data_IF_121950838851
#
_entry.id   IF_121950838851
#
_cell.length_a   1.000
_cell.length_b   1.000
_cell.length_c   1.000
_cell.angle_alpha   90.00
_cell.angle_beta   90.00
_cell.angle_gamma   90.00
#
_symmetry.space_group_name_H-M   'P 1'
#
loop_
_entity.id
_entity.type
_entity.pdbx_description
1 polymer ?
#
# COMPACT_ATOMS: atom_id res chain seq x y z
N UNK A 1 5.72 21.70 8.87
CA UNK A 1 4.49 21.20 9.76
C UNK A 1 4.00 20.06 9.37
N UNK A 2 3.67 19.25 10.48
CA UNK A 2 2.94 17.99 10.51
C UNK A 2 1.23 18.14 10.48
N UNK A 3 0.81 17.72 9.43
CA UNK A 3 -0.74 17.71 8.92
C UNK A 3 -1.34 16.98 9.87
N UNK A 4 -1.96 17.74 10.49
CA UNK A 4 -3.34 17.30 11.41
C UNK A 4 -4.20 16.47 10.98
N UNK A 5 -4.46 16.39 9.49
CA UNK A 5 -5.33 15.95 8.91
C UNK A 5 -4.99 14.32 8.51
N UNK A 6 -3.66 13.78 8.69
CA UNK A 6 -3.33 12.57 8.61
C UNK A 6 -3.51 11.46 9.56
N UNK A 7 -2.98 12.55 10.78
CA UNK A 7 -3.19 11.37 11.93
C UNK A 7 -5.01 11.51 12.36
N UNK A 8 -5.62 12.35 11.77
CA UNK A 8 -7.15 12.10 12.30
C UNK A 8 -7.70 11.03 11.23
N UNK A 9 -7.17 10.91 10.30
CA UNK A 9 -7.58 9.58 9.15
C UNK A 9 -6.95 8.12 9.65
N UNK A 10 -5.72 7.72 10.68
CA UNK A 10 -5.03 6.91 11.11
C UNK A 10 -5.67 6.84 12.73
N UNK A 11 -6.94 7.93 13.44
CA UNK A 11 -7.42 7.53 14.58
C UNK A 11 -8.67 7.09 13.96
N UNK A 12 -9.59 7.34 12.59
CA UNK A 12 -10.50 6.92 12.45
C UNK A 12 -10.51 5.81 11.41
N UNK A 13 -10.11 5.38 11.55
CA UNK A 13 -10.17 3.58 11.03
C UNK A 13 -9.87 3.06 12.00
N UNK A 14 -11.21 3.18 12.91
CA UNK A 14 -12.39 2.13 13.72
C UNK A 14 -12.51 0.65 13.27
N UNK A 15 -11.71 -0.16 13.97
CA UNK A 15 -11.39 -1.69 13.56
C UNK A 15 -13.35 -1.98 12.86
N UNK A 16 -13.65 -2.48 11.67
CA UNK A 16 -15.10 -3.13 11.75
C UNK A 16 -15.85 -2.53 10.18
N UNK A 17 -15.06 -1.41 9.58
CA UNK A 17 -15.75 -1.87 8.11
C UNK A 17 -14.79 -2.47 6.79
N UNK A 18 -15.16 -3.17 6.21
CA UNK A 18 -15.10 -3.78 4.91
C UNK A 18 -15.54 -2.63 4.31
N UNK A 19 -14.88 -1.61 3.85
CA UNK A 19 -15.73 -0.50 3.04
C UNK A 19 -15.60 -0.77 1.62
N UNK A 20 -16.94 -1.64 1.24
CA UNK A 20 -17.65 -2.10 -0.16
C UNK A 20 -18.03 -1.26 -0.53
N UNK A 21 -16.66 -0.51 -1.85
CA UNK A 21 -16.87 -0.15 -2.98
C UNK A 21 -17.95 -1.42 -3.67
N UNK A 22 -19.49 -0.51 -3.72
CA UNK A 22 -20.09 -1.14 -4.85
C UNK A 22 -19.99 0.21 -5.81
N UNK A 23 -19.72 0.06 -7.01
CA UNK A 23 -19.61 0.91 -7.74
C UNK A 23 -21.13 0.75 -7.98
N UNK A 24 -21.69 2.12 -7.67
CA UNK A 24 -23.30 2.33 -8.11
C UNK A 24 -23.29 2.06 -9.91
N UNK A 25 -22.60 2.87 -10.26
CA UNK A 25 -22.50 2.97 -11.30
C UNK A 25 -21.06 2.46 -12.19
N UNK A 26 -20.51 1.21 -12.48
CA UNK A 26 -18.92 1.07 -13.47
C UNK A 26 -18.99 2.00 -14.28
N UNK A 27 -18.19 3.39 -14.03
CA UNK A 27 -18.02 3.62 -14.88
C UNK A 27 -16.82 3.50 -15.50
N UNK A 28 -16.90 3.17 -16.95
CA UNK A 28 -16.09 2.68 -17.92
C UNK A 28 -15.85 4.45 -18.38
N UNK A 29 -14.67 4.58 -17.77
CA UNK A 29 -13.87 5.98 -17.65
C UNK A 29 -13.68 6.15 -19.37
N UNK A 30 -14.20 6.42 -20.26
CA UNK A 30 -13.24 6.69 -22.10
C UNK A 30 -11.44 6.39 -21.68
N UNK A 31 -10.38 5.75 -22.40
CA UNK A 31 -8.97 5.55 -21.75
C UNK A 31 -8.54 6.44 -21.46
N UNK A 32 -8.62 7.57 -21.94
CA UNK A 32 -7.48 8.75 -22.08
C UNK A 32 -7.37 9.69 -20.72
N UNK A 33 -8.17 10.17 -19.76
CA UNK A 33 -7.93 10.95 -18.96
C UNK A 33 -7.78 10.65 -17.46
N UNK A 34 -8.28 8.86 -17.17
CA UNK A 34 -8.28 8.86 -16.05
C UNK A 34 -7.26 7.78 -15.36
N UNK A 35 -6.66 6.82 -16.62
CA UNK A 35 -5.53 6.41 -17.05
C UNK A 35 -4.35 6.25 -16.60
N UNK A 36 -3.58 7.80 -16.76
CA UNK A 36 -2.44 8.32 -16.68
C UNK A 36 -2.01 8.15 -14.94
N UNK A 37 -2.80 8.89 -14.26
CA UNK A 37 -2.08 9.02 -12.89
C UNK A 37 -2.40 7.39 -12.41
N UNK A 38 -3.22 6.75 -12.51
CA UNK A 38 -3.68 5.17 -11.61
C UNK A 38 -2.28 4.70 -12.20
N UNK A 39 -2.31 4.68 -13.37
CA UNK A 39 -1.07 3.86 -14.02
C UNK A 39 0.55 4.20 -12.98
N UNK A 40 0.83 5.50 -13.29
CA UNK A 40 1.60 5.62 -12.42
C UNK A 40 2.00 4.83 -10.68
N UNK A 41 0.56 5.20 -10.29
CA UNK A 41 -0.03 4.05 -8.82
C UNK A 41 0.14 2.76 -9.07
N UNK A 42 0.28 2.09 -10.10
CA UNK A 42 -0.46 0.75 -10.03
C UNK A 42 1.06 -0.26 -11.03
N UNK A 43 1.87 1.07 -11.55
CA UNK A 43 3.64 0.64 -11.88
C UNK A 43 4.34 0.74 -10.39
N UNK A 44 4.27 1.49 -10.00
CA UNK A 44 5.28 1.87 -7.88
C UNK A 44 4.62 0.61 -7.44
N UNK A 45 3.03 0.40 -7.36
CA UNK A 45 2.80 -0.91 -6.29
C UNK A 45 3.72 -2.29 -6.74
N UNK A 46 3.20 -2.13 -8.11
CA UNK A 46 4.08 -3.35 -9.30
C UNK A 46 5.77 -3.75 -8.79
N UNK A 47 6.18 -2.76 -8.63
CA UNK A 47 7.38 -2.84 -8.34
C UNK A 47 7.94 -2.80 -7.04
N UNK A 48 7.10 -1.68 -6.36
CA UNK A 48 7.37 -2.64 -4.52
C UNK A 48 7.30 -3.86 -4.21
N UNK A 49 6.18 -4.80 -4.67
CA UNK A 49 5.71 -6.18 -4.75
C UNK A 49 6.64 -6.73 -5.41
N UNK A 50 7.38 -6.38 -6.63
CA UNK A 50 8.66 -7.03 -7.30
C UNK A 50 10.25 -7.00 -6.06
N UNK A 51 10.22 -5.71 -5.79
CA UNK A 51 11.25 -5.35 -4.54
C UNK A 51 11.10 -6.20 -3.48
N UNK A 52 10.15 -6.48 -2.93
CA UNK A 52 9.99 -6.83 -1.46
C UNK A 52 9.97 -8.62 -2.28
N UNK A 53 9.81 -9.45 -3.45
CA UNK A 53 9.52 -10.56 -3.93
C UNK A 53 11.20 -11.07 -3.94
N UNK A 54 12.32 -9.70 -4.19
CA UNK A 54 13.36 -10.18 -4.83
C UNK A 54 14.51 -10.26 -2.98
N UNK A 55 13.69 -9.63 -2.02
CA UNK A 55 14.42 -9.97 -0.80
C UNK A 55 15.51 -8.68 -0.98
N UNK A 56 15.32 -7.36 -1.79
CA UNK A 56 16.64 -6.58 -1.40
C UNK A 56 15.64 -5.36 -0.46
N UNK A 57 16.03 -5.53 0.58
CA UNK A 57 15.57 -4.60 2.08
C UNK A 57 15.77 -3.11 1.56
N UNK A 58 16.87 -2.96 0.87
CA UNK A 58 17.71 -1.18 0.77
C UNK A 58 16.22 -0.74 -0.59
N UNK A 59 16.26 -1.65 -1.18
CA UNK A 59 15.20 -1.27 -2.45
C UNK A 59 13.75 -1.20 -1.93
N UNK A 60 13.17 -2.27 -1.05
CA UNK A 60 12.09 -2.21 -0.49
C UNK A 60 11.80 -0.86 0.75
N UNK A 61 12.62 -0.36 1.08
CA UNK A 61 12.71 0.84 1.90
C UNK A 61 12.31 1.99 1.00
N UNK A 62 12.90 2.18 -0.12
CA UNK A 62 12.75 3.12 -1.24
C UNK A 62 11.41 3.38 -1.26
N UNK A 63 10.66 2.71 -0.92
CA UNK A 63 9.05 2.87 -1.18
C UNK A 63 8.22 3.19 -0.04
N UNK A 64 9.05 4.06 0.91
CA UNK A 64 8.45 4.05 2.45
C UNK A 64 8.76 5.34 2.30
N UNK A 65 7.82 6.14 2.82
CA UNK A 65 7.85 7.90 3.25
C UNK A 65 8.93 8.03 4.06
N UNK A 66 9.74 9.02 4.52
CA UNK A 66 10.64 8.88 6.20
C UNK A 66 9.63 9.05 7.28
N UNK A 67 8.41 9.82 7.30
CA UNK A 67 7.49 9.86 8.37
C UNK A 67 6.70 8.82 8.34
N UNK A 68 6.65 7.54 7.67
CA UNK A 68 6.01 6.23 7.54
C UNK A 68 5.77 5.55 8.76
N UNK A 69 4.50 5.53 9.33
CA UNK A 69 3.73 4.74 10.45
C UNK A 69 3.48 3.33 10.33
N UNK A 70 3.30 2.22 10.75
CA UNK A 70 2.22 1.53 11.11
C UNK A 70 1.76 1.06 12.65
N UNK A 71 0.47 1.55 12.62
CA UNK A 71 0.12 1.89 13.92
C UNK A 71 1.18 3.02 14.76
N UNK A 72 1.86 2.23 16.24
CA UNK A 72 2.66 2.66 16.81
C UNK A 72 4.24 2.97 16.18
N UNK A 73 4.68 2.12 15.25
CA UNK A 73 5.64 2.01 15.27
C UNK A 73 6.18 2.83 14.17
N UNK A 74 7.39 3.56 14.08
CA UNK A 74 8.15 4.14 12.60
C UNK A 74 8.81 2.81 12.11
N UNK A 75 9.19 3.79 10.70
CA UNK A 75 9.71 2.78 10.23
C UNK A 75 10.86 1.90 10.35
N UNK A 76 12.09 2.53 11.51
CA UNK A 76 12.98 1.65 11.79
C UNK A 76 12.55 0.70 12.82
N UNK A 77 11.55 0.87 13.25
CA UNK A 77 10.78 -0.25 14.11
C UNK A 77 9.76 -1.58 13.38
N UNK A 78 9.55 -1.00 12.24
CA UNK A 78 8.55 -1.98 11.46
C UNK A 78 9.83 -2.59 10.40
N UNK A 79 11.11 -2.12 9.89
CA UNK A 79 11.94 -3.15 9.04
C UNK A 79 12.35 -4.17 9.40
N UNK A 80 12.32 -4.60 10.96
CA UNK A 80 12.72 -5.86 11.11
C UNK A 80 11.47 -6.73 11.10
N UNK A 81 10.07 -6.50 10.77
CA UNK A 81 8.92 -6.90 10.45
C UNK A 81 8.93 -7.48 8.87
N UNK A 82 9.66 -6.32 8.13
CA UNK A 82 9.36 -6.42 6.53
C UNK A 82 10.53 -7.56 6.58
N UNK A 83 11.95 -7.38 6.76
CA UNK A 83 12.83 -8.33 6.71
C UNK A 83 12.64 -9.73 7.12
N UNK A 84 12.08 -9.71 8.03
CA UNK A 84 11.29 -11.31 8.86
C UNK A 84 10.04 -11.60 7.39
N UNK A 85 9.60 -10.98 7.09
CA UNK A 85 8.40 -11.10 6.13
C UNK A 85 9.03 -11.44 4.64
N UNK A 86 9.78 -11.06 4.28
CA UNK A 86 11.10 -11.27 2.82
C UNK A 86 11.75 -12.17 3.10
N UNK A 87 12.13 -12.60 4.17
CA UNK A 87 13.02 -13.75 4.39
C UNK A 87 12.17 -14.92 4.62
N UNK A 88 10.58 -15.21 4.76
CA UNK A 88 9.54 -16.20 4.92
C UNK A 88 9.21 -16.14 3.31
N UNK A 89 9.52 -15.39 2.48
CA UNK A 89 8.74 -15.94 1.15
C UNK A 89 10.04 -16.66 0.07
N UNK A 90 11.48 -16.76 0.89
CA UNK A 90 12.65 -17.45 0.86
C UNK A 90 12.72 -16.99 -0.95
N UNK A 91 12.79 -15.73 -1.51
CA UNK A 91 12.74 -15.53 -3.04
C UNK A 91 11.95 -16.09 -3.77
N UNK A 92 10.76 -16.69 -3.44
CA UNK A 92 9.33 -16.64 -4.00
C UNK A 92 8.61 -15.72 -4.55
N UNK A 93 7.79 -15.72 -5.88
CA UNK A 93 7.56 -14.57 -5.91
C UNK A 93 6.00 -14.17 -4.81
N UNK A 94 5.40 -12.86 -5.44
CA UNK A 94 4.83 -12.42 -4.11
C UNK A 94 3.31 -12.40 -4.93
N UNK A 95 2.16 -12.54 -4.80
CA UNK A 95 1.32 -12.32 -5.87
C UNK A 95 0.17 -11.36 -4.67
N UNK A 96 -0.41 -10.48 -5.35
CA UNK A 96 -0.91 -9.49 -4.79
C UNK A 96 -2.74 -10.21 -5.05
N UNK A 97 -3.84 -10.83 -4.07
CA UNK A 97 -4.74 -11.14 -4.48
C UNK A 97 -5.85 -10.24 -3.52
N UNK A 98 -6.86 -10.23 -4.49
CA UNK A 98 -8.29 -8.89 -4.31
C UNK A 98 -8.09 -7.65 -3.59
N UNK A 99 -7.01 -7.21 -4.93
CA UNK A 99 -6.45 -6.09 -4.78
C UNK A 99 -7.52 -4.78 -5.39
N UNK A 100 -7.73 -3.91 -4.09
CA UNK A 100 -8.58 -3.25 -4.30
C UNK A 100 -8.22 -1.49 -4.30
N UNK A 101 -8.34 -0.45 -4.79
CA UNK A 101 -7.89 1.30 -4.52
C UNK A 101 -8.93 1.81 -4.03
N UNK A 102 -8.45 2.50 -3.54
CA UNK A 102 -9.24 4.09 -3.31
C UNK A 102 -8.33 5.12 -3.42
N UNK A 103 -8.36 6.52 -4.13
CA UNK A 103 -7.88 7.08 -4.77
C UNK A 103 -8.83 8.44 -3.55
N UNK A 104 -8.18 9.14 -2.86
CA UNK A 104 -8.55 11.02 -2.15
C UNK A 104 -7.67 11.73 -2.71
N UNK A 105 -7.92 12.64 -3.23
CA UNK A 105 -7.16 13.73 -3.83
C UNK A 105 -8.01 15.44 -2.80
N UNK A 106 -7.47 15.75 -1.46
CA UNK A 106 -7.85 16.93 -1.22
C UNK A 106 -6.74 18.08 -1.10
N UNK A 107 -5.83 18.36 -0.63
CA UNK A 107 -4.80 18.94 -0.44
C UNK A 107 -3.56 17.91 -0.51
N UNK A 108 -3.48 17.03 -0.89
CA UNK A 108 -2.59 15.57 -0.77
C UNK A 108 -3.32 14.77 -2.25
N UNK A 109 -2.25 13.79 -2.84
CA UNK A 109 -2.81 12.58 -3.56
C UNK A 109 -2.43 11.63 -3.17
N UNK A 110 -3.40 11.15 -2.64
CA UNK A 110 -3.12 9.42 -1.82
C UNK A 110 -3.90 8.90 -2.22
N UNK A 111 -3.64 7.57 -2.43
CA UNK A 111 -4.40 5.76 -2.63
C UNK A 111 -4.02 5.04 -1.48
N UNK A 112 -4.93 4.56 -1.55
CA UNK A 112 -5.15 3.35 -0.37
C UNK A 112 -5.16 2.15 -0.94
N UNK A 113 -4.14 1.38 -0.83
CA UNK A 113 -4.12 -0.16 -1.20
C UNK A 113 -4.61 -1.17 -0.56
N UNK A 114 -5.95 -1.80 -0.83
CA UNK A 114 -6.51 -3.41 0.21
C UNK A 114 -6.04 -4.47 -0.74
N UNK A 115 -5.16 -5.37 0.11
CA UNK A 115 -5.05 -6.61 -0.90
C UNK A 115 -4.74 -7.72 -0.05
N UNK A 116 -4.81 -8.96 -0.28
CA UNK A 116 -4.16 -10.30 0.42
C UNK A 116 -2.73 -10.65 0.05
N UNK A 117 -1.85 -10.35 0.37
CA UNK A 117 -0.52 -10.92 0.27
C UNK A 117 -0.31 -12.55 0.34
N UNK A 118 0.03 -12.94 -0.52
CA UNK A 118 0.15 -14.12 -0.65
C UNK A 118 1.63 -14.67 -1.57
N UNK A 119 2.66 -15.51 -0.68
CA UNK A 119 3.82 -15.76 -1.54
C UNK A 119 3.78 -17.16 -2.29
N UNK A 120 3.66 -17.25 -3.55
CA UNK A 120 3.89 -18.54 -4.68
C UNK A 120 3.98 -19.78 -3.77
N UNK A 121 3.50 -20.09 -4.09
CA UNK A 121 2.84 -21.69 -3.68
C UNK A 121 2.97 -21.72 -1.98
N UNK A 122 1.88 -21.08 -1.64
CA UNK A 122 1.41 -20.96 -0.61
C UNK A 122 0.08 -20.64 -0.70
N UNK A 123 -1.65 -21.60 0.63
CA UNK A 123 -2.64 -21.17 0.31
C UNK A 123 -3.05 -19.81 0.99
N UNK A 124 -2.46 -19.44 1.41
CA UNK A 124 -2.43 -18.15 2.94
C UNK A 124 -2.04 -17.22 2.76
N UNK A 125 -2.09 -16.05 2.89
CA UNK A 125 -1.83 -14.90 2.87
C UNK A 125 -2.34 -14.25 3.86
N UNK A 126 -1.74 -12.51 4.27
CA UNK A 126 -2.31 -11.77 5.45
C UNK A 126 -2.59 -10.74 4.31
N UNK A 127 -3.88 -10.45 5.01
CA UNK A 127 -4.39 -8.78 4.22
C UNK A 127 -3.87 -7.93 4.93
N UNK A 128 -3.15 -7.18 3.59
CA UNK A 128 -2.70 -5.70 3.97
C UNK A 128 -3.50 -4.51 3.54
N UNK A 129 -3.72 -2.91 4.47
CA UNK A 129 -3.90 -2.09 4.20
C UNK A 129 -2.61 -1.09 3.96
N UNK A 130 -2.52 -0.80 2.90
CA UNK A 130 -1.26 0.52 2.53
C UNK A 130 -1.99 1.93 1.62
N UNK A 131 -1.34 2.79 2.59
CA UNK A 131 -1.37 4.08 2.07
C UNK A 131 -0.76 4.93 1.82
N UNK A 132 -0.60 5.06 0.37
CA UNK A 132 0.33 5.91 -0.44
C UNK A 132 0.22 7.41 -0.62
N UNK A 133 1.04 8.34 -0.58
CA UNK A 133 1.31 9.72 -0.92
C UNK A 133 2.50 9.97 -2.00
N UNK A 134 1.75 10.57 -3.06
CA UNK A 134 2.30 11.30 -3.95
C UNK A 134 3.53 12.21 -3.33
N UNK A 135 4.36 12.30 -3.58
CA UNK A 135 5.91 13.46 -3.52
C UNK A 135 6.48 13.19 -4.35
N UNK A 136 6.22 14.61 -5.11
CA UNK A 136 6.70 15.23 -6.59
C UNK A 136 6.35 14.14 -7.88
N UNK A 137 7.20 13.00 -8.12
CA UNK A 137 6.70 11.97 -9.14
C UNK A 137 6.71 10.80 -8.73
N UNK A 138 6.64 10.95 -6.97
CA UNK A 138 7.12 9.40 -6.82
C UNK A 138 5.77 8.78 -5.56
N UNK A 139 5.55 7.81 -5.64
CA UNK A 139 4.27 7.37 -4.86
C UNK A 139 5.46 6.50 -3.59
N UNK A 140 5.07 7.14 -2.49
CA UNK A 140 5.66 6.83 -1.59
C UNK A 140 4.41 5.91 -0.02
N UNK A 141 5.15 4.84 0.55
CA UNK A 141 3.81 4.31 1.72
C UNK A 141 4.02 4.84 2.76
N UNK A 142 2.88 5.78 3.15
CA UNK A 142 3.16 6.15 4.42
C UNK A 142 2.67 5.37 5.69
N UNK A 143 1.46 4.39 5.86
CA UNK A 143 0.85 3.27 6.07
C UNK A 143 1.06 2.74 5.74
N UNK A 144 1.17 1.25 6.57
CA UNK A 144 0.84 0.29 5.82
C UNK A 144 0.46 -0.80 7.32
N UNK A 145 -0.63 -1.71 7.27
CA UNK A 145 -0.88 -2.65 8.27
C UNK A 145 -1.47 -3.70 8.03
N UNK A 146 -1.67 -5.13 9.36
CA UNK A 146 -2.27 -6.26 8.67
C UNK A 146 -3.57 -5.96 9.17
N UNK A 147 -4.88 -6.12 7.91
CA UNK A 147 -6.08 -6.45 8.66
C UNK A 147 -6.16 -8.00 8.76
N UNK A 148 -6.35 -8.32 10.12
CA UNK A 148 -6.90 -9.64 10.61
C UNK A 148 -7.69 -9.34 12.13
#
# INVERSE_FOLDING_TARGET
>A
MANPDLERIIRTVEVRTTPVVIAQQLHWAPPHSVRADSKTFEDALQAWRGAKASGDLNRVLGYYAPDFRSFAKTLQEWTPTLRSEMASAKGRGIELKDLSYLRWTDSSDIMVATFGEVVAGTRTGVVKRQYWVRRGTQWKIFFEGVLG
#
